data_IF_511911039036
#
_entry.id   IF_511911039036
#
_cell.length_a   1.000
_cell.length_b   1.000
_cell.length_c   1.000
_cell.angle_alpha   90.00
_cell.angle_beta   90.00
_cell.angle_gamma   90.00
#
_symmetry.space_group_name_H-M   'P 1'
#
loop_
_entity.id
_entity.type
_entity.pdbx_description
1 polymer ?
#
# COMPACT_ATOMS: atom_id res chain seq x y z
N UNK A 1 6.30 -14.71 -35.56
CA UNK A 1 5.71 -14.18 -33.83
C UNK A 1 7.43 -14.72 -33.35
N UNK A 2 8.45 -14.13 -33.28
CA UNK A 2 9.77 -14.75 -32.71
C UNK A 2 9.58 -14.47 -30.87
N UNK A 3 9.49 -15.49 -30.09
CA UNK A 3 9.23 -15.41 -28.99
C UNK A 3 10.78 -15.33 -28.27
N UNK A 4 10.89 -14.03 -27.84
CA UNK A 4 12.18 -12.90 -27.52
C UNK A 4 12.42 -13.92 -26.10
N UNK A 5 12.80 -15.27 -26.21
CA UNK A 5 13.32 -15.79 -25.23
C UNK A 5 14.64 -15.53 -24.87
N UNK A 6 14.65 -14.24 -23.39
CA UNK A 6 16.31 -13.68 -22.78
C UNK A 6 16.57 -15.01 -22.18
N UNK A 7 17.44 -15.43 -22.80
CA UNK A 7 18.65 -16.40 -22.32
C UNK A 7 19.31 -15.62 -21.11
N UNK A 8 19.37 -15.79 -19.75
CA UNK A 8 19.98 -15.37 -19.27
C UNK A 8 21.49 -16.74 -18.76
N UNK A 9 22.59 -16.21 -19.25
CA UNK A 9 23.82 -16.78 -19.37
C UNK A 9 24.64 -17.50 -17.54
N UNK A 10 23.72 -16.52 -16.63
CA UNK A 10 23.72 -16.67 -15.18
C UNK A 10 22.69 -17.51 -14.56
N UNK A 11 22.83 -18.44 -13.16
CA UNK A 11 21.81 -19.02 -12.52
C UNK A 11 20.95 -17.55 -11.95
N UNK A 12 19.65 -17.39 -12.00
CA UNK A 12 18.81 -17.02 -10.85
C UNK A 12 19.04 -16.48 -9.88
N UNK A 13 19.97 -15.14 -9.45
CA UNK A 13 20.34 -14.59 -7.99
C UNK A 13 18.99 -14.51 -7.10
N UNK A 14 19.40 -14.92 -5.79
CA UNK A 14 17.73 -15.08 -4.61
C UNK A 14 18.01 -13.24 -4.80
N UNK A 15 16.49 -12.71 -4.76
CA UNK A 15 16.21 -11.34 -3.80
C UNK A 15 16.42 -11.33 -2.50
N UNK A 16 16.26 -12.49 -1.72
CA UNK A 16 16.41 -12.88 -0.02
C UNK A 16 17.32 -12.41 0.11
N UNK A 17 17.87 -11.68 1.42
CA UNK A 17 19.00 -11.82 1.78
C UNK A 17 20.36 -11.69 1.01
N UNK A 18 20.44 -10.44 0.14
CA UNK A 18 20.78 -10.31 -0.62
C UNK A 18 21.36 -8.75 -0.96
N UNK A 19 22.58 -8.34 0.39
CA UNK A 19 23.06 -7.13 0.60
C UNK A 19 23.80 -6.60 -1.31
N UNK A 20 23.89 -7.06 -2.09
CA UNK A 20 24.73 -6.66 -3.27
C UNK A 20 23.75 -6.44 -4.14
N UNK A 21 22.24 -6.58 -4.15
CA UNK A 21 21.17 -6.59 -4.72
C UNK A 21 20.94 -4.97 -5.35
N UNK A 22 20.44 -4.88 -4.35
CA UNK A 22 20.37 -2.90 -4.15
C UNK A 22 21.11 -2.09 -4.66
N UNK A 23 22.39 -2.43 -4.19
CA UNK A 23 23.49 -1.54 -4.74
C UNK A 23 24.36 -1.85 -6.30
N UNK A 24 24.10 -3.07 -6.69
CA UNK A 24 24.06 -3.04 -8.14
C UNK A 24 22.98 -2.77 -8.87
N UNK A 25 21.92 -2.71 -8.62
CA UNK A 25 21.07 -2.08 -9.20
C UNK A 25 20.43 -0.37 -9.30
N UNK A 26 21.25 -0.01 -8.49
CA UNK A 26 20.92 1.67 -8.31
C UNK A 26 23.07 2.13 -7.86
N UNK A 27 23.61 1.83 -8.66
CA UNK A 27 25.29 2.10 -8.47
C UNK A 27 25.63 3.75 -8.57
N UNK A 28 24.27 4.56 -8.74
CA UNK A 28 24.19 6.74 -8.53
C UNK A 28 23.67 6.38 -6.98
N UNK A 29 22.61 6.06 -6.60
CA UNK A 29 22.34 6.05 -5.34
C UNK A 29 23.39 5.32 -3.96
N UNK A 30 24.17 3.56 -4.98
CA UNK A 30 25.11 3.62 -3.69
C UNK A 30 26.89 3.82 -4.13
N UNK A 31 27.50 4.51 -4.40
CA UNK A 31 28.42 4.95 -5.15
C UNK A 31 29.57 4.33 -4.66
N UNK A 32 29.53 3.53 -3.36
CA UNK A 32 30.33 2.74 -2.74
C UNK A 32 30.22 1.48 -3.22
N UNK A 33 29.01 0.71 -3.31
CA UNK A 33 28.65 -0.91 -3.58
C UNK A 33 27.91 -1.37 -2.36
N UNK A 34 27.97 -0.36 -1.21
CA UNK A 34 27.96 -0.89 0.24
C UNK A 34 26.36 -0.05 0.91
N UNK A 35 25.91 -1.06 2.03
CA UNK A 35 24.97 -0.51 2.64
C UNK A 35 23.40 -1.09 2.39
N UNK A 36 23.61 -2.27 1.01
CA UNK A 36 22.38 -2.73 0.96
C UNK A 36 21.54 -3.44 1.78
N UNK A 37 20.28 -4.09 1.82
CA UNK A 37 19.45 -4.28 2.44
C UNK A 37 19.80 -5.79 2.91
N UNK A 38 19.15 -5.77 4.35
CA UNK A 38 18.91 -7.24 4.80
C UNK A 38 20.81 -7.66 4.90
N UNK A 39 21.65 -6.95 5.42
CA UNK A 39 22.93 -6.95 5.36
C UNK A 39 23.00 -7.94 6.69
N UNK A 40 23.43 -9.56 6.69
CA UNK A 40 23.67 -9.97 8.17
C UNK A 40 25.21 -9.40 8.75
N UNK A 41 25.65 -8.63 8.36
CA UNK A 41 27.05 -8.14 9.19
C UNK A 41 26.42 -6.72 9.81
N UNK A 42 25.46 -6.60 9.68
CA UNK A 42 24.59 -5.72 10.89
C UNK A 42 24.64 -5.57 12.08
N UNK A 43 25.29 -5.06 13.22
CA UNK A 43 24.85 -5.47 14.92
C UNK A 43 23.14 -5.32 15.26
N UNK A 44 22.21 -4.34 14.27
CA UNK A 44 21.11 -4.53 14.56
C UNK A 44 20.16 -4.95 13.24
N UNK A 45 19.44 -5.96 13.43
CA UNK A 45 18.61 -6.43 12.17
C UNK A 45 17.51 -5.10 11.82
N UNK A 46 17.35 -5.10 10.57
CA UNK A 46 16.42 -3.28 10.19
C UNK A 46 15.75 -4.42 9.29
N UNK A 47 14.59 -4.05 9.31
CA UNK A 47 13.43 -4.91 8.46
C UNK A 47 13.65 -4.31 6.66
N UNK A 48 12.99 -4.86 5.76
CA UNK A 48 13.16 -4.29 4.27
C UNK A 48 12.45 -3.25 4.55
N UNK A 49 11.22 -2.51 5.01
CA UNK A 49 10.70 -1.84 5.26
C UNK A 49 11.02 -0.37 5.95
N UNK A 50 11.66 -0.86 6.99
CA UNK A 50 11.93 0.62 7.62
C UNK A 50 13.14 0.96 7.28
N UNK A 51 14.03 -0.08 6.44
CA UNK A 51 15.38 0.69 5.73
C UNK A 51 15.16 1.66 4.39
N UNK A 52 13.91 0.92 3.71
CA UNK A 52 13.53 1.50 2.51
C UNK A 52 12.71 3.27 2.90
N UNK A 53 11.82 3.05 3.82
CA UNK A 53 11.68 4.58 4.64
C UNK A 53 12.84 5.29 5.02
N UNK A 54 13.73 4.73 6.28
CA UNK A 54 14.79 5.56 5.98
C UNK A 54 15.93 6.38 4.87
N UNK A 55 15.57 5.70 3.39
CA UNK A 55 16.63 5.83 2.70
C UNK A 55 15.68 7.07 1.81
N UNK A 56 13.86 6.97 1.86
CA UNK A 56 13.71 8.06 1.22
C UNK A 56 13.93 9.23 2.43
N UNK A 57 14.17 9.07 3.84
CA UNK A 57 14.22 10.24 4.36
C UNK A 57 14.94 10.99 4.80
N UNK A 58 16.51 10.48 3.64
CA UNK A 58 17.78 11.13 3.75
C UNK A 58 17.60 12.50 3.55
N UNK A 59 18.65 13.75 4.25
CA UNK A 59 18.16 15.13 4.07
C UNK A 59 18.99 14.74 2.67
N UNK A 60 19.69 14.61 1.55
CA UNK A 60 19.97 14.70 0.65
C UNK A 60 18.67 14.07 -0.68
N UNK A 61 18.05 13.47 -0.50
CA UNK A 61 16.62 12.97 -0.95
C UNK A 61 16.80 12.25 -2.44
N UNK A 62 18.28 11.85 -1.94
CA UNK A 62 18.34 11.03 -3.41
C UNK A 62 17.65 10.11 -3.73
N UNK A 63 17.40 9.14 -2.96
CA UNK A 63 16.44 7.90 -3.21
C UNK A 63 15.31 8.25 -3.64
N UNK A 64 14.47 9.32 -3.15
CA UNK A 64 12.90 9.85 -3.12
C UNK A 64 12.85 10.92 -4.66
N UNK A 65 13.82 10.88 -5.25
CA UNK A 65 13.66 11.98 -6.57
C UNK A 65 14.64 10.93 -7.65
N UNK A 66 14.77 9.37 -7.19
CA UNK A 66 14.98 8.11 -8.47
C UNK A 66 14.02 7.76 -9.16
N UNK A 67 14.03 8.08 -10.00
CA UNK A 67 12.41 7.72 -11.05
C UNK A 67 12.05 6.06 -10.61
N UNK A 68 13.12 5.41 -10.98
CA UNK A 68 12.71 3.81 -10.61
C UNK A 68 12.87 3.18 -8.98
N UNK A 69 13.27 4.24 -7.65
CA UNK A 69 14.11 3.71 -7.11
C UNK A 69 12.36 3.08 -5.78
N UNK A 70 11.95 4.10 -5.80
CA UNK A 70 10.10 4.26 -5.15
C UNK A 70 9.03 3.04 -5.60
N UNK A 71 9.73 2.47 -7.14
CA UNK A 71 8.29 1.62 -8.03
C UNK A 71 9.32 0.17 -7.30
N UNK A 72 10.51 0.33 -7.65
CA UNK A 72 11.30 -1.10 -7.52
C UNK A 72 11.05 -1.50 -6.30
N UNK A 73 11.25 -0.45 -5.07
CA UNK A 73 11.15 -1.18 -3.39
C UNK A 73 9.88 -1.39 -3.18
N UNK A 74 8.78 -0.93 -3.65
CA UNK A 74 7.47 -1.23 -3.13
C UNK A 74 6.81 -2.83 -4.17
N UNK A 75 7.52 -2.88 -4.95
CA UNK A 75 6.80 -3.89 -6.10
C UNK A 75 8.02 -5.53 -5.17
N UNK A 76 9.20 -5.16 -4.36
CA UNK A 76 9.73 -6.16 -3.94
C UNK A 76 8.42 -6.10 -2.52
N UNK A 77 8.29 -5.49 -1.84
CA UNK A 77 7.67 -5.48 -0.82
C UNK A 77 6.21 -6.30 -0.84
N UNK A 78 5.81 -5.77 -1.67
CA UNK A 78 4.11 -6.61 -2.03
C UNK A 78 4.45 -7.71 -2.43
N UNK A 79 5.52 -8.12 -3.56
CA UNK A 79 6.13 -9.50 -3.84
C UNK A 79 6.10 -10.68 -2.30
N UNK A 80 7.04 -9.88 -1.96
CA UNK A 80 7.49 -10.35 -0.42
C UNK A 80 6.29 -10.66 0.69
N UNK A 81 5.34 -10.07 0.49
CA UNK A 81 4.09 -10.31 1.39
C UNK A 81 3.56 -10.94 0.78
N UNK A 82 2.96 -11.00 -0.67
CA UNK A 82 2.55 -11.91 -1.42
C UNK A 82 3.22 -13.48 -0.85
N UNK A 83 4.21 -13.46 -1.45
CA UNK A 83 5.29 -15.02 -0.99
C UNK A 83 4.63 -15.47 0.39
N UNK A 84 5.08 -14.79 1.71
CA UNK A 84 4.58 -14.60 2.95
C UNK A 84 3.23 -15.48 2.64
N UNK A 85 2.91 -14.65 2.58
CA UNK A 85 1.08 -15.04 2.97
C UNK A 85 1.00 -16.31 2.50
N UNK A 86 1.43 -16.49 0.78
CA UNK A 86 0.89 -18.15 -0.08
C UNK A 86 2.06 -19.18 0.64
N UNK A 87 2.96 -18.44 0.98
CA UNK A 87 3.72 -19.41 1.99
C UNK A 87 3.09 -20.29 2.90
N UNK A 88 2.44 -18.92 3.84
CA UNK A 88 1.67 -19.12 4.86
C UNK A 88 0.64 -20.62 5.15
N UNK A 89 -0.06 -19.88 3.63
CA UNK A 89 -1.46 -20.49 3.35
C UNK A 89 -1.11 -22.03 2.74
N UNK A 90 0.04 -22.30 2.01
CA UNK A 90 0.20 -23.62 1.90
C UNK A 90 1.04 -24.32 2.46
N UNK A 91 1.78 -23.61 4.17
CA UNK A 91 1.97 -24.87 5.16
C UNK A 91 0.75 -25.29 5.42
N UNK A 92 -0.39 -24.36 5.88
CA UNK A 92 -1.73 -25.00 6.68
C UNK A 92 -2.08 -26.33 6.42
N UNK A 93 -2.78 -26.36 7.52
CA UNK A 93 -3.37 -28.20 7.34
C UNK A 93 -4.29 -28.35 6.05
N UNK A 94 -5.00 -27.31 6.08
CA UNK A 94 -6.34 -27.24 5.05
C UNK A 94 -5.63 -27.21 3.38
N UNK A 95 -4.33 -27.21 3.11
CA UNK A 95 -3.32 -26.87 1.86
C UNK A 95 -3.50 -28.66 1.42
N UNK A 96 -3.39 -29.26 1.97
CA UNK A 96 -3.44 -30.85 1.65
C UNK A 96 -4.50 -31.37 1.23
N UNK A 97 -6.03 -30.77 1.36
CA UNK A 97 -7.07 -30.94 0.84
C UNK A 97 -7.68 -29.87 -0.06
N UNK A 98 -6.83 -29.15 -0.05
CA UNK A 98 -6.87 -27.86 -1.28
C UNK A 98 -6.24 -28.14 -2.72
N UNK A 99 -5.06 -28.87 -2.51
CA UNK A 99 -3.81 -29.32 -3.62
C UNK A 99 -4.46 -29.98 -4.70
N UNK A 100 -4.97 -31.03 -4.45
CA UNK A 100 -5.44 -32.05 -5.29
C UNK A 100 -7.15 -31.60 -6.21
N UNK A 101 -7.74 -30.49 -5.34
CA UNK A 101 -8.69 -29.54 -6.33
C UNK A 101 -7.78 -28.70 -7.15
N UNK A 102 -6.81 -27.75 -6.81
CA UNK A 102 -5.82 -26.97 -7.38
C UNK A 102 -5.67 -27.87 -8.87
N UNK A 103 -5.13 -28.73 -8.83
CA UNK A 103 -4.77 -29.96 -9.75
C UNK A 103 -5.42 -30.04 -10.96
N UNK A 104 -6.85 -30.17 -10.38
CA UNK A 104 -7.70 -30.96 -11.07
C UNK A 104 -8.75 -29.91 -11.98
N UNK A 105 -8.65 -28.70 -11.51
CA UNK A 105 -9.42 -27.47 -12.14
C UNK A 105 -8.65 -27.36 -13.75
N UNK A 106 -9.31 -27.47 -14.69
CA UNK A 106 -8.81 -27.25 -15.93
C UNK A 106 -9.19 -25.65 -16.28
N UNK A 107 -8.02 -25.47 -17.26
CA UNK A 107 -8.32 -23.53 -17.64
C UNK A 107 -9.87 -23.74 -18.44
N UNK A 108 -10.25 -24.35 -18.97
CA UNK A 108 -11.89 -24.44 -19.82
C UNK A 108 -12.83 -24.33 -18.44
N UNK A 109 -13.03 -24.96 -17.82
CA UNK A 109 -13.37 -24.55 -16.44
C UNK A 109 -13.13 -23.73 -15.97
N UNK A 110 -12.06 -22.89 -15.66
CA UNK A 110 -11.95 -21.22 -15.00
C UNK A 110 -12.96 -20.19 -16.15
N UNK A 111 -12.20 -20.38 -17.24
CA UNK A 111 -12.89 -19.63 -18.60
C UNK A 111 -14.53 -19.19 -18.56
N UNK A 112 -15.09 -20.76 -18.59
CA UNK A 112 -16.46 -20.96 -18.36
C UNK A 112 -17.40 -20.58 -17.09
N UNK A 113 -16.62 -20.87 -15.79
CA UNK A 113 -16.78 -19.94 -14.50
C UNK A 113 -16.91 -18.73 -14.47
N UNK A 114 -15.43 -17.76 -15.26
CA UNK A 114 -15.52 -16.46 -15.07
C UNK A 114 -16.54 -16.19 -16.02
N UNK A 115 -17.06 -16.66 -17.05
CA UNK A 115 -18.33 -15.94 -18.11
C UNK A 115 -19.34 -15.94 -17.37
N UNK A 116 -19.71 -16.65 -16.29
CA UNK A 116 -20.88 -17.16 -15.74
C UNK A 116 -21.02 -16.14 -14.39
N UNK A 117 -19.75 -15.77 -13.97
CA UNK A 117 -19.52 -14.93 -12.90
C UNK A 117 -19.70 -13.20 -13.55
N UNK A 118 -18.86 -13.16 -14.86
CA UNK A 118 -19.39 -12.16 -15.15
C UNK A 118 -20.83 -11.64 -15.58
N UNK A 119 -21.52 -12.66 -16.00
CA UNK A 119 -22.65 -12.46 -16.55
C UNK A 119 -23.81 -12.85 -15.03
N UNK A 120 -23.54 -12.78 -13.50
CA UNK A 120 -23.92 -12.61 -12.84
C UNK A 120 -25.23 -14.17 -12.67
N UNK A 121 -24.64 -15.32 -13.29
CA UNK A 121 -25.72 -16.41 -13.55
C UNK A 121 -25.86 -17.03 -11.81
N UNK A 122 -26.40 -17.15 -11.57
CA UNK A 122 -27.03 -18.09 -10.45
C UNK A 122 -25.58 -19.25 -9.98
N UNK A 123 -25.36 -19.15 -9.15
CA UNK A 123 -24.34 -20.43 -8.35
C UNK A 123 -25.08 -21.99 -8.76
N UNK A 124 -26.91 -22.08 -8.68
CA UNK A 124 -27.16 -23.45 -9.08
C UNK A 124 -26.82 -23.67 -10.66
N UNK A 125 -26.83 -22.60 -11.46
CA UNK A 125 -26.15 -22.93 -12.80
C UNK A 125 -24.81 -23.54 -13.18
N UNK A 126 -24.25 -23.55 -11.78
CA UNK A 126 -22.95 -24.14 -12.03
C UNK A 126 -22.56 -25.70 -12.04
N UNK A 127 -21.67 -26.14 -12.68
CA UNK A 127 -21.10 -27.79 -12.81
C UNK A 127 -20.71 -27.94 -11.52
N UNK A 128 -20.22 -29.43 -10.75
CA UNK A 128 -19.94 -29.96 -10.31
C UNK A 128 -18.24 -29.05 -10.39
N UNK A 129 -17.60 -29.40 -11.40
CA UNK A 129 -16.37 -28.77 -11.69
C UNK A 129 -16.14 -27.14 -11.13
N UNK A 130 -17.02 -26.21 -12.06
CA UNK A 130 -16.96 -25.27 -11.89
C UNK A 130 -17.67 -24.68 -10.43
N UNK A 131 -18.25 -25.21 -9.39
CA UNK A 131 -18.48 -25.25 -7.93
C UNK A 131 -17.16 -24.99 -7.60
N UNK A 132 -16.56 -26.66 -7.62
CA UNK A 132 -15.43 -27.18 -7.05
C UNK A 132 -14.08 -25.79 -7.35
N UNK A 133 -13.99 -25.43 -8.03
CA UNK A 133 -13.08 -24.37 -8.65
C UNK A 133 -13.52 -23.10 -8.22
N UNK A 134 -14.78 -22.18 -7.59
CA UNK A 134 -15.04 -21.64 -7.40
C UNK A 134 -15.10 -22.03 -5.64
N UNK A 135 -14.98 -23.08 -5.25
CA UNK A 135 -14.63 -22.40 -3.55
C UNK A 135 -13.33 -22.69 -3.47
N UNK A 136 -12.78 -23.64 -4.75
CA UNK A 136 -11.26 -22.91 -4.63
C UNK A 136 -10.71 -21.67 -4.44
N UNK A 137 -11.55 -20.79 -4.98
CA UNK A 137 -11.42 -19.51 -5.42
C UNK A 137 -11.26 -18.73 -4.40
N UNK A 138 -12.56 -18.96 -3.95
CA UNK A 138 -12.39 -18.47 -2.28
C UNK A 138 -11.55 -18.75 -1.26
N UNK A 139 -10.87 -19.69 -1.52
CA UNK A 139 -9.50 -20.06 -0.11
C UNK A 139 -8.60 -19.31 -0.74
N UNK A 140 -8.59 -19.01 -2.15
CA UNK A 140 -7.22 -18.78 -2.86
C UNK A 140 -7.52 -16.68 -2.57
N UNK A 141 -8.42 -16.67 -2.64
CA UNK A 141 -8.93 -15.25 -2.52
C UNK A 141 -8.78 -14.42 -0.98
N UNK A 142 -8.86 -15.85 0.32
CA UNK A 142 -8.41 -15.89 1.53
C UNK A 142 -6.82 -15.19 1.58
N UNK A 143 -6.09 -16.14 1.12
CA UNK A 143 -4.64 -15.37 0.58
C UNK A 143 -3.94 -14.07 0.51
N UNK A 144 -5.04 -13.93 -0.91
CA UNK A 144 -4.84 -12.42 -1.21
C UNK A 144 -4.96 -11.32 -0.50
N UNK A 145 -6.37 -11.74 0.51
CA UNK A 145 -6.79 -10.39 1.32
C UNK A 145 -5.50 -10.25 2.03
N UNK A 146 -4.78 -10.15 2.40
CA UNK A 146 -3.27 -9.93 3.42
C UNK A 146 -2.55 -8.89 2.16
N UNK A 147 -2.78 -8.97 1.03
CA UNK A 147 -1.69 -7.95 0.10
C UNK A 147 -2.23 -7.11 -0.11
N UNK A 148 -2.14 -5.57 0.57
CA UNK A 148 -2.42 -4.08 0.07
C UNK A 148 -3.11 -3.61 -1.33
N UNK A 149 -4.50 -3.42 -1.45
CA UNK A 149 -4.80 -2.96 -2.68
C UNK A 149 -5.37 -4.35 -3.59
N UNK A 150 -5.64 -5.26 -2.87
CA UNK A 150 -5.90 -6.26 -3.39
C UNK A 150 -7.59 -6.68 -3.90
N UNK A 151 -8.82 -6.82 -4.12
CA UNK A 151 -9.78 -6.87 -4.23
C UNK A 151 -10.44 -7.50 -2.90
N UNK A 152 -9.83 -8.19 -2.31
CA UNK A 152 -9.75 -9.35 -0.88
C UNK A 152 -9.58 -8.67 0.16
N UNK A 153 -8.37 -7.50 -0.17
CA UNK A 153 -7.95 -6.22 0.77
C UNK A 153 -9.39 -5.34 0.96
N UNK A 154 -9.84 -4.66 -0.18
CA UNK A 154 -11.05 -4.31 -0.20
C UNK A 154 -12.31 -4.78 0.56
N UNK A 155 -12.54 -5.81 0.06
CA UNK A 155 -13.87 -6.67 0.89
C UNK A 155 -13.75 -6.60 2.19
N UNK A 156 -12.37 -6.58 2.78
CA UNK A 156 -11.88 -7.13 4.20
C UNK A 156 -12.29 -5.79 4.71
N UNK A 157 -11.35 -4.52 4.69
CA UNK A 157 -12.24 -3.01 4.60
C UNK A 157 -13.95 -2.64 4.62
N UNK A 158 -14.36 -3.26 3.82
CA UNK A 158 -15.95 -3.32 3.61
C UNK A 158 -16.80 -4.11 5.16
N UNK A 159 -16.01 -5.40 5.29
CA UNK A 159 -16.68 -6.22 6.84
C UNK A 159 -15.90 -5.29 7.94
N UNK A 160 -14.71 -4.47 7.87
CA UNK A 160 -14.53 -3.85 9.24
C UNK A 160 -15.59 -2.40 9.22
N UNK A 161 -16.25 -1.97 8.26
CA UNK A 161 -17.08 -0.82 8.14
C UNK A 161 -18.22 -1.06 8.48
N UNK A 162 -18.68 -2.23 8.21
CA UNK A 162 -20.17 -3.06 8.64
C UNK A 162 -19.82 -3.43 10.06
N UNK A 163 -18.79 -4.02 10.73
CA UNK A 163 -18.28 -4.41 11.99
C UNK A 163 -18.74 -3.35 12.77
N UNK A 164 -17.81 -2.08 12.51
CA UNK A 164 -18.47 -0.71 13.40
C UNK A 164 -19.91 -0.15 13.52
N UNK A 165 -20.58 -0.80 12.32
CA UNK A 165 -22.16 -0.03 12.20
C UNK A 165 -22.92 -1.18 13.14
N UNK A 166 -22.66 -2.40 13.26
CA UNK A 166 -23.06 -3.53 14.41
C UNK A 166 -22.68 -3.06 16.21
N UNK A 167 -21.63 -2.49 16.03
CA UNK A 167 -20.85 -1.92 17.11
C UNK A 167 -21.22 -1.12 18.09
N UNK A 168 -21.19 0.34 17.03
CA UNK A 168 -21.56 1.52 16.93
C UNK A 168 -22.75 2.23 16.71
N UNK A 169 -23.59 1.45 15.72
CA UNK A 169 -24.55 2.03 15.16
C UNK A 169 -24.16 2.78 13.42
N UNK A 170 -25.32 3.57 13.10
CA UNK A 170 -25.07 3.79 11.72
C UNK A 170 -24.41 5.15 12.01
N UNK A 171 -23.45 5.35 10.95
CA UNK A 171 -22.72 6.33 11.24
C UNK A 171 -23.56 7.31 10.49
N UNK A 172 -23.33 9.08 11.26
CA UNK A 172 -23.97 9.98 11.64
C UNK A 172 -23.59 10.44 10.47
N UNK A 173 -22.39 10.83 10.05
CA UNK A 173 -21.04 11.64 8.96
C UNK A 173 -20.22 10.35 7.94
N UNK A 174 -20.52 10.63 6.69
CA UNK A 174 -19.62 10.19 6.06
C UNK A 174 -19.51 11.35 4.96
N UNK A 175 -18.09 11.10 5.19
CA UNK A 175 -17.04 12.02 4.82
C UNK A 175 -15.66 12.05 4.22
N UNK A 176 -15.74 12.60 2.68
CA UNK A 176 -14.34 12.99 2.11
C UNK A 176 -13.57 13.61 2.38
N UNK A 177 -12.02 13.20 2.96
CA UNK A 177 -11.19 14.47 2.75
C UNK A 177 -10.17 15.00 1.88
N UNK A 178 -10.00 15.31 0.76
CA UNK A 178 -8.91 15.48 -0.13
C UNK A 178 -8.22 17.06 0.15
N UNK A 179 -7.12 16.46 0.99
CA UNK A 179 -6.47 18.55 0.85
C UNK A 179 -5.40 18.45 -0.29
N UNK A 180 -5.45 19.43 -0.79
CA UNK A 180 -5.64 19.59 -2.15
C UNK A 180 -3.60 20.25 -2.15
N UNK A 181 -2.41 19.39 -2.31
CA UNK A 181 -1.02 19.51 -1.92
C UNK A 181 -0.94 20.90 -3.05
N UNK A 182 -1.06 21.09 -4.35
CA UNK A 182 -0.71 21.85 -5.66
C UNK A 182 -1.43 23.43 -4.81
N UNK A 183 -2.31 23.50 -4.40
CA UNK A 183 -2.73 24.82 -3.62
C UNK A 183 -2.28 24.79 -1.58
N UNK A 184 -1.70 23.93 -1.46
CA UNK A 184 -1.53 24.62 -0.07
C UNK A 184 0.09 24.74 0.08
N UNK A 185 0.00 26.38 1.14
CA UNK A 185 1.01 26.61 1.77
C UNK A 185 1.85 25.23 2.13
N UNK A 186 1.77 24.62 2.95
CA UNK A 186 2.17 23.94 4.16
C UNK A 186 2.61 22.48 3.00
N UNK A 187 2.34 22.15 2.39
CA UNK A 187 2.69 21.21 1.13
C UNK A 187 4.46 21.62 0.53
N UNK A 188 4.29 23.69 0.02
CA UNK A 188 5.74 23.68 -0.37
C UNK A 188 6.54 23.98 1.22
N UNK A 189 6.08 24.13 2.21
CA UNK A 189 7.37 24.19 3.21
C UNK A 189 7.55 22.33 3.37
N UNK A 190 7.03 21.32 3.13
CA UNK A 190 7.48 19.88 3.82
C UNK A 190 8.30 19.30 2.46
N UNK A 191 7.60 20.33 1.05
CA UNK A 191 8.23 20.01 -0.15
C UNK A 191 10.01 20.64 0.47
N UNK A 192 10.32 21.92 1.02
CA UNK A 192 11.22 22.25 1.37
C UNK A 192 11.59 23.60 0.50
N UNK A 193 10.75 24.12 0.55
CA UNK A 193 10.56 25.76 0.08
C UNK A 193 10.82 26.60 0.93
N UNK A 194 11.94 27.36 1.29
CA UNK A 194 12.32 28.18 2.03
C UNK A 194 11.69 29.45 2.32
N UNK A 195 11.26 29.74 1.02
CA UNK A 195 10.50 31.34 0.82
C UNK A 195 9.33 31.28 0.86
N UNK A 196 8.33 30.23 2.16
CA UNK A 196 6.95 29.79 2.03
C UNK A 196 7.09 29.97 3.46
N UNK A 197 6.10 31.51 3.96
CA UNK A 197 6.11 31.79 5.62
C UNK A 197 4.68 31.31 5.81
N UNK A 198 4.71 30.32 6.48
CA UNK A 198 3.57 29.81 7.17
C UNK A 198 2.93 31.29 8.26
N UNK A 199 3.48 31.86 9.01
CA UNK A 199 3.33 32.92 9.58
C UNK A 199 2.14 33.84 9.16
N UNK A 200 2.82 34.01 7.38
CA UNK A 200 1.88 35.30 7.02
C UNK A 200 0.05 34.58 7.62
N UNK A 201 -0.57 35.38 6.95
CA UNK A 201 -2.20 35.42 6.92
C UNK A 201 -2.53 34.69 5.05
N UNK A 202 -2.17 35.10 4.41
CA UNK A 202 -1.68 34.58 3.11
C UNK A 202 -0.50 34.36 2.59
N UNK A 203 0.26 33.10 3.05
CA UNK A 203 1.52 32.82 2.51
C UNK A 203 1.73 32.56 1.16
N UNK A 204 2.57 33.73 0.55
CA UNK A 204 2.96 33.50 -0.90
C UNK A 204 3.28 32.19 -1.12
N UNK A 205 2.86 31.50 -2.48
CA UNK A 205 3.11 30.49 -2.69
C UNK A 205 3.39 30.12 -3.97
N UNK A 206 4.13 29.49 -4.45
CA UNK A 206 5.14 29.49 -5.98
C UNK A 206 4.20 29.96 -6.89
N UNK A 207 4.40 30.75 -8.33
CA UNK A 207 3.46 30.82 -9.58
C UNK A 207 4.58 30.35 -10.61
N UNK A 208 3.85 29.78 -11.78
CA UNK A 208 2.27 29.30 -12.26
C UNK A 208 1.99 27.98 -11.01
N UNK A 209 0.56 28.18 -11.51
CA UNK A 209 -0.06 26.25 -11.18
C UNK A 209 0.91 25.71 -11.49
N UNK A 210 1.62 25.44 -12.58
CA UNK A 210 2.10 24.66 -13.15
C UNK A 210 3.46 23.85 -12.51
N UNK A 211 4.45 25.20 -11.79
CA UNK A 211 5.79 24.92 -11.38
C UNK A 211 5.31 24.13 -10.02
N UNK A 212 3.82 24.46 -8.95
CA UNK A 212 3.39 23.72 -7.58
C UNK A 212 2.99 22.38 -8.04
N UNK A 213 2.26 21.90 -9.41
CA UNK A 213 1.76 20.72 -9.71
C UNK A 213 3.27 20.00 -9.70
N UNK A 214 3.78 20.41 -10.64
CA UNK A 214 5.58 20.15 -10.99
C UNK A 214 6.20 19.59 -9.72
N UNK A 215 6.03 20.14 -8.76
CA UNK A 215 6.81 20.13 -7.34
C UNK A 215 5.71 18.66 -6.80
N UNK A 216 4.74 18.96 -6.28
CA UNK A 216 3.70 17.68 -6.06
C UNK A 216 3.81 16.42 -6.78
N UNK A 217 4.74 16.83 -8.14
CA UNK A 217 5.06 15.04 -9.27
C UNK A 217 6.28 14.70 -8.62
N UNK A 218 7.11 15.63 -8.18
CA UNK A 218 8.50 15.49 -8.02
C UNK A 218 8.65 14.93 -6.99
N UNK A 219 8.28 14.94 -5.99
CA UNK A 219 8.72 14.32 -4.88
C UNK A 219 7.04 13.55 -4.27
N UNK A 220 7.17 12.74 -4.25
CA UNK A 220 5.94 12.30 -4.16
C UNK A 220 5.81 11.50 -2.86
N UNK A 221 6.79 11.34 -2.09
CA UNK A 221 6.95 11.34 -0.98
C UNK A 221 6.67 12.52 0.09
N UNK A 222 6.87 13.44 -0.53
CA UNK A 222 7.07 15.25 0.43
C UNK A 222 5.45 15.05 0.36
N UNK A 223 4.76 14.44 -1.15
CA UNK A 223 3.00 14.79 -0.85
C UNK A 223 2.62 13.70 -0.50
N UNK A 224 2.80 12.28 0.29
CA UNK A 224 2.28 11.91 0.99
C UNK A 224 2.24 11.82 2.50
N UNK A 225 3.43 12.50 2.82
CA UNK A 225 3.73 13.13 4.30
C UNK A 225 3.07 14.45 4.52
N UNK A 226 2.67 15.13 3.31
CA UNK A 226 1.91 16.14 3.38
C UNK A 226 0.38 15.70 3.53
N UNK A 227 -0.21 14.80 2.85
CA UNK A 227 -1.67 13.62 3.03
C UNK A 227 -2.19 13.32 3.94
N UNK A 228 -0.63 12.90 4.82
CA UNK A 228 -0.97 11.73 6.20
C UNK A 228 -1.01 12.98 7.22
N UNK A 229 -0.13 14.37 7.35
CA UNK A 229 0.01 15.46 8.45
C UNK A 229 -1.10 16.02 8.29
N UNK A 230 -1.88 16.48 6.96
CA UNK A 230 -3.21 17.07 7.08
C UNK A 230 -4.59 16.06 7.80
N UNK A 231 -4.27 15.30 7.37
CA UNK A 231 -5.83 13.78 7.74
C UNK A 231 -5.57 14.14 9.45
N UNK A 232 -3.87 13.92 9.89
CA UNK A 232 -3.90 14.02 10.83
C UNK A 232 -4.44 15.07 12.00
N UNK A 233 -3.90 16.03 11.50
CA UNK A 233 -4.11 17.41 11.77
C UNK A 233 -5.41 17.91 11.96
N UNK A 234 -6.13 17.49 10.69
CA UNK A 234 -8.12 17.19 11.36
C UNK A 234 -8.11 16.60 12.30
N UNK A 235 -7.72 15.36 11.79
CA UNK A 235 -8.44 14.45 12.95
C UNK A 235 -8.42 15.33 14.67
N UNK A 236 -7.47 15.94 14.47
CA UNK A 236 -6.31 16.29 15.93
C UNK A 236 -7.29 17.25 16.32
N UNK A 237 -7.03 18.57 15.70
CA UNK A 237 -7.24 19.75 15.64
C UNK A 237 -8.89 20.38 15.72
N UNK A 238 -9.73 19.37 14.59
CA UNK A 238 -10.78 19.95 13.84
C UNK A 238 -11.45 18.86 14.49
N UNK A 239 -11.62 17.67 14.57
CA UNK A 239 -12.08 16.75 15.33
C UNK A 239 -12.54 16.32 16.27
N UNK A 240 -11.21 16.86 17.32
CA UNK A 240 -10.68 16.72 18.83
C UNK A 240 -10.46 14.99 19.24
N UNK A 241 -9.57 14.11 18.39
CA UNK A 241 -9.47 12.57 18.20
C UNK A 241 -8.10 12.80 18.30
N UNK A 242 -7.71 11.56 19.85
CA UNK A 242 -6.71 11.41 20.06
C UNK A 242 -6.53 9.55 19.10
N UNK A 243 -5.32 10.23 19.03
CA UNK A 243 -5.01 8.82 17.98
C UNK A 243 -4.56 7.53 18.78
N UNK A 244 -3.46 8.00 20.39
CA UNK A 244 -2.94 7.01 20.71
C UNK A 244 -4.03 6.58 22.00
N UNK A 245 -5.33 7.28 22.00
CA UNK A 245 -6.30 6.48 23.19
C UNK A 245 -7.31 6.07 22.12
N UNK A 246 -7.08 6.43 20.81
CA UNK A 246 -8.81 5.89 20.23
C UNK A 246 -9.79 6.20 20.23
N UNK A 247 -10.09 7.72 20.78
CA UNK A 247 -11.07 7.93 21.73
C UNK A 247 -10.85 9.84 21.17
N UNK A 248 -12.46 10.57 21.52
CA UNK A 248 -12.33 11.80 21.20
C UNK A 248 -11.58 12.33 22.62
N UNK A 249 -11.02 13.55 22.63
CA UNK A 249 -10.57 14.09 23.68
C UNK A 249 -11.25 14.77 24.61
N UNK A 250 -11.21 15.66 25.36
CA UNK A 250 -12.22 15.93 26.58
C UNK A 250 -13.07 16.99 26.42
N UNK A 251 -12.78 18.13 25.23
CA UNK A 251 -13.37 19.20 24.79
C UNK A 251 -14.48 18.64 23.39
N UNK A 252 -13.92 17.36 23.16
CA UNK A 252 -14.90 17.22 21.74
C UNK A 252 -14.34 18.01 20.36
N UNK A 253 -14.51 17.74 19.14
CA UNK A 253 -14.11 18.80 18.13
C UNK A 253 -15.20 19.27 17.97
N UNK A 254 -15.56 20.35 16.30
CA UNK A 254 -16.55 20.39 15.42
C UNK A 254 -17.72 19.81 15.41
N UNK A 255 -17.81 18.27 15.68
CA UNK A 255 -18.88 17.92 15.97
C UNK A 255 -19.33 16.63 17.11
N UNK A 256 -18.57 17.59 18.19
CA UNK A 256 -18.88 17.13 19.60
C UNK A 256 -17.36 16.11 19.35
N UNK A 257 -18.37 15.17 20.79
CA UNK A 257 -17.38 14.18 20.60
C UNK A 257 -18.05 12.96 19.71
N UNK A 258 -16.73 12.64 18.68
CA UNK A 258 -16.78 11.10 18.01
C UNK A 258 -16.65 10.11 19.16
N UNK A 259 -17.46 9.12 18.72
CA UNK A 259 -17.93 7.60 19.62
C UNK A 259 -16.53 6.96 18.92
N UNK A 260 -16.66 6.84 17.50
CA UNK A 260 -15.79 6.02 16.96
C UNK A 260 -15.64 6.59 15.31
N UNK A 261 -14.25 6.46 14.68
CA UNK A 261 -14.06 7.20 13.39
C UNK A 261 -13.32 5.78 12.98
N UNK A 262 -13.69 5.48 10.85
CA UNK A 262 -13.15 4.48 10.50
C UNK A 262 -12.92 5.00 9.16
N UNK A 263 -11.37 5.17 8.68
CA UNK A 263 -10.90 5.90 8.08
C UNK A 263 -10.08 4.98 6.76
N UNK A 264 -9.67 5.12 5.57
CA UNK A 264 -8.97 4.86 4.54
C UNK A 264 -8.52 5.39 3.62
N UNK A 265 -7.19 5.57 3.50
CA UNK A 265 -6.60 6.00 2.25
C UNK A 265 -6.26 4.90 1.18
N UNK A 266 -5.84 4.98 0.09
CA UNK A 266 -5.56 4.50 -1.14
C UNK A 266 -4.50 5.26 -2.17
#
# INVERSE_FOLDING_TARGET
PADFILRYERDPISEYNNPGLFPGMFPTLYPLGIGGFEDAQRSVSVSLEAHAEHLLDQSNRAFRYHYFYSFVILNVIQRRKAHLHTSLSVSSSKFKHIAPGLLSVSASTLSALATKIKNEEKMSTYTEDERRAFHLLKEVNTVSAKIPGSQASKITLRQEIRSYYAFFGLPQLFLTLNPSAVHNPVFQVIYGDEGVDLAERFPLIPEPRSERAYRVAKDPVAAADFFEFMIETIFRDLFGWDYKKGQSNQDGGIFGHLRAFYGTSE
#
